data_IF_468334929836
#
_entry.id   IF_468334929836
#
_cell.length_a   1.000
_cell.length_b   1.000
_cell.length_c   1.000
_cell.angle_alpha   90.00
_cell.angle_beta   90.00
_cell.angle_gamma   90.00
#
_symmetry.space_group_name_H-M   'P 1'
#
loop_
_entity.id
_entity.type
_entity.pdbx_description
1 polymer ?
#
# COMPACT_ATOMS: atom_id res chain seq x y z
N UNK A 1 -24.47 -1.30 9.60
CA UNK A 1 -23.56 -2.81 10.30
C UNK A 1 -22.32 -1.83 10.19
N UNK A 2 -21.79 -1.77 11.80
CA UNK A 2 -21.02 -0.96 12.40
C UNK A 2 -20.21 -2.84 12.90
N UNK A 3 -20.10 -3.62 12.32
CA UNK A 3 -19.94 -4.94 12.96
C UNK A 3 -18.09 -5.64 12.28
N UNK A 4 -17.07 -4.06 13.10
CA UNK A 4 -15.98 -4.86 13.03
C UNK A 4 -15.32 -5.70 14.05
N UNK A 5 -15.90 -6.58 13.72
CA UNK A 5 -15.91 -8.26 15.17
C UNK A 5 -14.40 -8.55 15.07
N UNK A 6 -13.77 -8.25 16.36
CA UNK A 6 -11.97 -8.84 15.91
C UNK A 6 -11.47 -9.00 17.50
N UNK A 7 -11.00 -10.45 17.47
CA UNK A 7 -10.92 -11.02 18.56
C UNK A 7 -11.95 -11.57 19.69
N UNK A 8 -13.35 -11.53 18.75
CA UNK A 8 -14.45 -12.29 19.67
C UNK A 8 -14.82 -10.64 20.28
N UNK A 9 -14.71 -9.45 20.23
CA UNK A 9 -15.01 -8.02 20.38
C UNK A 9 -15.76 -7.77 20.04
N UNK A 10 -16.87 -6.48 19.90
CA UNK A 10 -17.38 -5.90 18.95
C UNK A 10 -16.89 -4.51 19.18
N UNK A 11 -15.90 -3.68 18.64
CA UNK A 11 -15.13 -2.70 18.21
C UNK A 11 -15.59 -1.49 18.13
N UNK A 12 -16.23 -0.47 18.98
CA UNK A 12 -16.59 0.36 18.52
C UNK A 12 -15.93 1.76 17.51
N UNK A 13 -14.39 1.31 17.03
CA UNK A 13 -13.53 1.98 16.36
C UNK A 13 -12.38 1.03 16.21
N UNK A 14 -12.50 1.58 14.76
CA UNK A 14 -11.76 0.82 13.33
C UNK A 14 -9.61 1.33 13.54
N UNK A 15 -9.14 0.46 13.18
CA UNK A 15 -7.28 0.57 13.63
C UNK A 15 -7.20 1.28 12.64
N UNK A 16 -7.51 1.76 11.52
CA UNK A 16 -6.97 2.83 10.54
C UNK A 16 -7.86 3.34 9.85
N UNK A 17 -7.93 3.46 8.43
CA UNK A 17 -9.48 4.62 8.00
C UNK A 17 -10.93 2.76 7.62
N UNK A 18 -11.67 3.46 6.64
CA UNK A 18 -12.69 2.80 5.98
C UNK A 18 -12.15 1.54 5.14
N UNK A 19 -11.16 0.86 5.38
CA UNK A 19 -10.39 -0.41 4.39
C UNK A 19 -11.61 -0.81 3.41
N UNK A 20 -12.43 -1.23 3.78
CA UNK A 20 -13.68 -2.36 3.02
C UNK A 20 -13.83 -1.20 2.10
N UNK A 21 -13.42 -0.03 1.63
CA UNK A 21 -13.54 0.82 0.37
C UNK A 21 -12.52 0.38 -0.54
N UNK A 22 -11.18 -0.44 -0.09
CA UNK A 22 -10.08 -0.76 -1.38
C UNK A 22 -10.74 -2.03 -1.19
N UNK A 23 -11.38 -2.87 -0.58
CA UNK A 23 -11.70 -4.32 -1.47
C UNK A 23 -12.80 -4.56 -2.13
N UNK A 24 -13.58 -3.11 -1.89
CA UNK A 24 -15.10 -3.29 -2.70
C UNK A 24 -14.50 -2.35 -4.57
N UNK A 25 -13.44 -1.10 -3.74
CA UNK A 25 -12.80 -0.88 -5.39
C UNK A 25 -12.11 -1.84 -6.20
N UNK A 26 -11.60 -2.73 -5.37
CA UNK A 26 -10.25 -3.53 -5.99
C UNK A 26 -11.24 -4.73 -6.67
N UNK A 27 -12.30 -5.13 -5.90
CA UNK A 27 -13.17 -5.98 -6.59
C UNK A 27 -13.64 -5.43 -8.26
N UNK A 28 -14.21 -4.17 -7.98
CA UNK A 28 -14.52 -3.38 -9.11
C UNK A 28 -13.97 -3.24 -10.03
N UNK A 29 -12.35 -2.50 -9.98
CA UNK A 29 -11.83 -2.42 -10.71
C UNK A 29 -11.50 -3.85 -11.52
N UNK A 30 -11.39 -4.80 -11.05
CA UNK A 30 -10.80 -6.01 -11.52
C UNK A 30 -12.39 -6.97 -12.45
N UNK A 31 -13.63 -6.18 -12.17
CA UNK A 31 -14.88 -6.57 -12.81
C UNK A 31 -15.26 -7.94 -12.18
N UNK A 32 -15.26 -8.19 -10.48
CA UNK A 32 -15.73 -9.29 -10.10
C UNK A 32 -17.21 -9.48 -10.55
N UNK A 33 -18.00 -10.55 -11.70
CA UNK A 33 -19.41 -10.32 -11.74
C UNK A 33 -20.44 -10.90 -10.23
N UNK A 34 -21.62 -10.93 -10.58
CA UNK A 34 -22.27 -10.81 -9.82
C UNK A 34 -22.64 -9.54 -8.67
N UNK A 35 -22.15 -8.59 -8.53
CA UNK A 35 -22.01 -7.66 -7.59
C UNK A 35 -23.20 -6.33 -8.40
N UNK A 36 -23.74 -5.91 -7.74
CA UNK A 36 -24.93 -4.59 -7.75
C UNK A 36 -24.09 -3.06 -7.58
N UNK A 37 -23.37 -3.02 -8.29
CA UNK A 37 -22.13 -2.10 -8.14
C UNK A 37 -22.87 -0.49 -7.81
N UNK A 38 -23.95 -0.38 -8.22
CA UNK A 38 -24.90 0.99 -8.03
C UNK A 38 -24.52 0.84 -6.04
N UNK A 39 -24.99 -0.52 -5.68
CA UNK A 39 -25.55 -0.56 -4.43
C UNK A 39 -24.11 -0.62 -3.18
N UNK A 40 -23.29 -1.31 -3.82
CA UNK A 40 -21.91 -1.01 -3.37
C UNK A 40 -21.25 0.59 -3.18
N UNK A 41 -21.57 0.82 -4.33
CA UNK A 41 -20.88 2.08 -4.22
C UNK A 41 -21.59 3.19 -3.63
N UNK A 42 -23.57 2.88 -3.03
CA UNK A 42 -23.65 4.27 -2.27
C UNK A 42 -22.93 3.09 -0.59
N UNK A 43 -22.66 2.86 0.07
CA UNK A 43 -22.22 2.15 1.32
C UNK A 43 -20.52 2.95 1.04
N UNK A 44 -19.77 3.02 0.06
CA UNK A 44 -18.59 3.60 -0.13
C UNK A 44 -19.03 5.20 -0.36
N UNK A 45 -19.93 5.41 -1.16
CA UNK A 45 -20.31 6.98 -0.61
C UNK A 45 -20.77 7.24 0.53
N UNK A 46 -21.29 6.84 1.36
CA UNK A 46 -21.66 6.85 2.78
C UNK A 46 -20.62 7.01 3.70
N UNK A 47 -19.22 6.22 3.55
CA UNK A 47 -18.51 6.23 4.41
C UNK A 47 -17.63 7.14 4.19
N UNK A 48 -17.06 7.41 2.84
CA UNK A 48 -16.34 8.74 2.56
C UNK A 48 -17.39 10.07 2.97
N UNK A 49 -18.54 10.05 2.84
CA UNK A 49 -19.38 11.59 3.12
C UNK A 49 -19.91 11.77 4.21
N UNK A 50 -20.03 10.45 5.28
CA UNK A 50 -20.33 10.51 6.72
C UNK A 50 -19.57 9.65 7.59
N UNK A 51 -18.98 8.50 7.50
CA UNK A 51 -18.13 7.88 8.34
C UNK A 51 -16.33 7.78 8.32
N UNK A 52 -16.51 9.22 7.49
CA UNK A 52 -14.77 9.28 7.95
C UNK A 52 -14.81 10.12 8.88
N UNK A 53 -14.46 9.52 9.74
CA UNK A 53 -14.34 9.73 11.63
C UNK A 53 -12.41 10.08 12.04
N UNK A 54 -12.47 11.26 12.93
CA UNK A 54 -11.17 11.29 13.48
C UNK A 54 -11.26 11.78 14.91
N UNK A 55 -10.06 11.58 15.33
CA UNK A 55 -9.96 12.43 16.56
C UNK A 55 -8.68 13.26 16.75
N UNK A 56 -9.50 14.73 16.75
CA UNK A 56 -7.97 15.37 16.90
C UNK A 56 -8.24 16.28 18.71
N UNK A 57 -6.93 16.57 19.42
CA UNK A 57 -7.04 17.31 20.48
C UNK A 57 -7.66 18.37 20.44
N UNK A 58 -8.74 18.25 21.91
CA UNK A 58 -10.11 19.43 21.85
C UNK A 58 -10.74 19.36 20.93
N UNK A 59 -11.39 18.70 20.26
CA UNK A 59 -12.54 18.31 19.24
C UNK A 59 -12.25 16.88 18.69
N UNK A 60 -12.91 15.86 19.54
CA UNK A 60 -12.41 14.42 19.87
C UNK A 60 -13.64 13.94 18.11
N UNK A 61 -14.74 14.79 17.42
CA UNK A 61 -14.94 14.53 16.54
C UNK A 61 -14.41 15.74 15.29
N UNK A 62 -13.51 14.91 14.26
CA UNK A 62 -12.90 15.81 13.63
C UNK A 62 -12.88 15.43 12.08
N UNK A 63 -14.75 14.72 11.72
CA UNK A 63 -14.86 14.40 10.65
C UNK A 63 -15.10 15.65 9.95
N UNK A 64 -15.72 15.94 9.68
CA UNK A 64 -15.94 17.68 9.36
C UNK A 64 -14.91 18.18 9.05
N UNK A 65 -13.02 17.88 9.41
CA UNK A 65 -11.88 18.70 9.52
C UNK A 65 -11.53 17.94 8.30
N UNK A 66 -11.51 16.34 8.39
CA UNK A 66 -11.05 15.68 7.54
C UNK A 66 -11.44 16.29 6.07
N UNK A 67 -12.68 16.22 5.86
CA UNK A 67 -13.50 16.27 4.55
C UNK A 67 -12.66 18.01 3.84
N UNK A 68 -13.01 18.82 4.84
CA UNK A 68 -12.53 19.92 4.32
C UNK A 68 -10.97 20.40 4.24
N UNK A 69 -10.53 19.68 4.84
CA UNK A 69 -8.74 20.19 4.86
C UNK A 69 -8.12 18.92 4.08
N UNK A 70 -8.70 17.64 4.24
CA UNK A 70 -8.32 16.70 3.37
C UNK A 70 -7.14 15.72 4.73
N UNK A 71 -7.14 16.08 5.55
CA UNK A 71 -5.93 15.55 7.04
C UNK A 71 -6.66 16.21 8.62
N UNK A 72 -6.47 15.01 9.28
CA UNK A 72 -7.11 15.39 10.58
C UNK A 72 -6.11 15.82 11.84
N UNK A 73 -6.38 16.92 12.21
CA UNK A 73 -5.35 17.66 13.23
C UNK A 73 -5.06 16.32 14.07
N UNK A 74 -3.53 17.05 14.94
CA UNK A 74 -2.77 16.78 16.05
C UNK A 74 -3.77 15.72 16.94
N UNK A 75 -4.10 14.59 17.16
CA UNK A 75 -4.37 13.65 17.86
C UNK A 75 -4.83 12.12 17.91
N UNK A 76 -5.16 11.20 18.08
CA UNK A 76 -4.88 10.21 18.63
C UNK A 76 -5.12 9.43 16.83
N UNK A 77 -4.16 9.05 16.47
CA UNK A 77 -4.12 8.32 15.30
C UNK A 77 -4.44 9.44 13.75
N UNK A 78 -4.40 9.79 13.96
CA UNK A 78 -4.73 11.92 13.34
C UNK A 78 -4.31 11.59 11.73
N UNK A 79 -2.97 11.41 11.84
CA UNK A 79 -2.02 11.38 10.87
C UNK A 79 -1.94 9.95 10.02
N UNK A 80 -2.28 9.00 10.35
CA UNK A 80 -2.33 7.26 10.09
C UNK A 80 -3.25 7.20 9.32
N UNK A 81 -5.19 7.65 10.19
CA UNK A 81 -6.05 7.36 9.88
C UNK A 81 -5.72 8.89 8.37
N UNK A 82 -5.59 9.83 8.10
CA UNK A 82 -5.51 10.69 7.34
C UNK A 82 -4.70 10.41 6.05
N UNK A 83 -3.87 9.23 5.77
CA UNK A 83 -3.65 8.75 4.79
C UNK A 83 -4.56 7.79 4.37
N UNK A 84 -5.05 6.90 5.26
CA UNK A 84 -5.35 5.67 4.90
C UNK A 84 -6.84 6.19 4.32
N UNK A 85 -7.68 7.36 4.90
CA UNK A 85 -8.85 8.18 4.10
C UNK A 85 -8.25 8.60 2.84
N UNK A 86 -7.28 9.38 2.60
CA UNK A 86 -6.33 9.87 1.41
C UNK A 86 -6.58 8.50 0.16
N UNK A 87 -6.52 7.23 0.70
CA UNK A 87 -6.37 6.26 -0.42
C UNK A 87 -7.92 5.60 -0.69
N UNK A 88 -8.87 5.52 0.52
CA UNK A 88 -9.93 5.30 0.58
C UNK A 88 -11.09 6.19 -0.49
N UNK A 89 -10.67 7.66 -0.09
CA UNK A 89 -10.55 8.81 -1.09
C UNK A 89 -10.42 8.26 -2.56
N UNK A 90 -9.38 8.21 -3.05
CA UNK A 90 -9.06 7.57 -4.62
C UNK A 90 -9.62 6.38 -5.00
N UNK A 91 -9.75 5.51 -4.08
CA UNK A 91 -10.86 4.14 -4.29
C UNK A 91 -12.21 4.85 -4.57
N UNK A 92 -12.94 5.27 -3.69
CA UNK A 92 -14.01 5.67 -4.14
C UNK A 92 -14.35 6.92 -5.60
N UNK A 93 -13.29 7.60 -5.53
CA UNK A 93 -12.79 8.25 -6.84
C UNK A 93 -12.87 7.26 -8.17
N UNK A 94 -12.25 6.29 -7.58
CA UNK A 94 -12.25 4.81 -8.93
C UNK A 94 -13.34 4.60 -9.38
N UNK A 95 -14.30 3.92 -8.56
CA UNK A 95 -15.70 3.61 -8.95
C UNK A 95 -16.69 4.40 -9.55
N UNK A 96 -16.40 5.92 -8.61
CA UNK A 96 -17.27 6.74 -8.87
C UNK A 96 -17.48 7.20 -10.66
N UNK A 97 -15.99 7.17 -11.07
CA UNK A 97 -15.81 7.49 -12.25
C UNK A 97 -16.18 5.99 -13.78
N UNK A 98 -16.02 4.87 -12.77
CA UNK A 98 -16.74 3.85 -13.62
C UNK A 98 -18.14 3.79 -14.08
N UNK A 99 -18.84 4.58 -12.80
CA UNK A 99 -20.57 4.73 -12.72
C UNK A 99 -20.66 6.41 -13.44
N UNK A 100 -19.44 6.83 -13.94
CA UNK A 100 -20.13 7.95 -14.71
C UNK A 100 -20.62 8.90 -13.50
N UNK A 101 -20.32 9.12 -12.31
CA UNK A 101 -20.80 10.11 -11.17
C UNK A 101 -20.13 11.21 -11.27
N UNK A 102 -19.53 11.91 -11.85
CA UNK A 102 -18.65 12.78 -12.17
C UNK A 102 -18.31 13.65 -11.36
N UNK A 103 -18.48 14.59 -10.41
CA UNK A 103 -19.23 15.09 -9.53
C UNK A 103 -18.56 14.39 -8.04
N UNK A 104 -18.83 13.41 -8.07
CA UNK A 104 -18.49 12.35 -6.89
C UNK A 104 -16.78 12.17 -6.90
N UNK A 105 -16.09 11.88 -8.36
CA UNK A 105 -15.63 11.39 -9.29
C UNK A 105 -14.09 12.45 -8.59
N UNK A 106 -14.67 13.63 -9.53
CA UNK A 106 -13.66 15.15 -8.80
C UNK A 106 -13.42 15.03 -6.96
N UNK A 107 -14.74 14.81 -6.81
CA UNK A 107 -14.60 15.85 -5.34
C UNK A 107 -13.90 14.56 -4.31
N UNK A 108 -13.79 13.28 -4.49
CA UNK A 108 -12.91 12.34 -3.73
C UNK A 108 -11.24 11.96 -4.44
N UNK A 109 -11.55 12.70 -5.65
CA UNK A 109 -10.14 12.61 -6.36
C UNK A 109 -9.56 13.76 -5.86
N UNK A 110 -9.83 14.56 -5.92
CA UNK A 110 -9.56 15.67 -5.41
C UNK A 110 -9.02 15.69 -3.89
N UNK A 111 -9.70 15.52 -2.96
CA UNK A 111 -9.39 15.18 -1.38
C UNK A 111 -8.17 14.10 -1.24
N UNK A 112 -8.28 13.19 -2.42
CA UNK A 112 -7.44 12.02 -2.10
C UNK A 112 -6.02 12.90 -1.86
N UNK A 113 -5.97 13.80 -2.74
CA UNK A 113 -4.86 14.26 -3.56
C UNK A 113 -3.89 15.23 -2.02
N UNK A 114 -4.85 15.38 -0.63
CA UNK A 114 -4.85 16.76 0.10
C UNK A 114 -3.76 15.96 1.28
N UNK A 115 -3.18 14.60 0.75
CA UNK A 115 -2.04 13.82 1.91
C UNK A 115 -1.23 14.66 1.60
N UNK A 116 -0.78 15.11 1.06
CA UNK A 116 0.10 16.48 0.59
C UNK A 116 0.18 17.53 1.62
N UNK A 117 -0.84 17.73 1.93
CA UNK A 117 -0.57 18.53 3.56
C UNK A 117 0.02 18.44 4.47
N UNK A 118 0.16 16.93 4.41
CA UNK A 118 0.58 16.36 5.87
C UNK A 118 2.83 15.56 5.37
N UNK A 119 3.12 16.06 4.18
CA UNK A 119 4.21 16.91 3.77
C UNK A 119 5.02 17.45 4.73
N UNK A 120 5.81 17.29 5.27
CA UNK A 120 6.61 18.24 5.81
C UNK A 120 8.45 18.30 5.22
N UNK A 121 8.49 19.12 4.08
CA UNK A 121 9.86 19.14 3.67
C UNK A 121 11.15 19.53 4.77
N UNK A 122 10.75 20.07 5.28
CA UNK A 122 12.02 20.53 6.90
C UNK A 122 12.02 19.67 7.44
N UNK A 123 10.90 18.64 7.68
CA UNK A 123 11.16 17.18 8.81
C UNK A 123 13.01 16.93 8.27
N UNK A 124 13.57 16.26 9.24
CA UNK A 124 14.15 15.00 8.94
C UNK A 124 14.85 14.21 10.12
N UNK A 125 15.21 13.23 9.26
CA UNK A 125 15.89 12.30 10.05
C UNK A 125 17.22 11.46 9.35
N UNK A 126 17.93 11.11 9.96
CA UNK A 126 19.28 10.33 9.11
C UNK A 126 19.92 11.34 8.29
N UNK A 127 19.78 12.54 8.35
CA UNK A 127 20.63 13.28 6.57
C UNK A 127 19.38 13.37 5.66
N UNK A 128 18.39 12.42 5.89
CA UNK A 128 17.36 12.48 4.56
C UNK A 128 16.38 13.96 5.51
N UNK A 129 15.70 14.00 4.32
CA UNK A 129 14.62 15.62 4.59
C UNK A 129 13.53 15.12 3.98
N UNK A 130 12.45 15.64 4.34
CA UNK A 130 10.78 15.37 3.70
C UNK A 130 10.15 14.34 4.12
N UNK A 131 9.29 14.08 5.25
CA UNK A 131 8.80 12.87 6.00
C UNK A 131 7.29 13.64 6.13
N UNK A 132 6.42 12.76 6.34
CA UNK A 132 4.67 12.80 6.76
C UNK A 132 4.85 13.21 8.08
N UNK A 133 4.21 14.88 8.55
CA UNK A 133 4.42 15.10 10.04
C UNK A 133 3.21 15.38 10.29
N UNK A 134 2.96 15.36 11.54
CA UNK A 134 1.74 16.15 12.11
C UNK A 134 1.47 17.28 12.52
N UNK A 135 -0.01 17.76 12.19
CA UNK A 135 -0.43 19.73 12.34
C UNK A 135 -1.17 19.93 13.26
N UNK A 136 -0.76 20.70 13.65
CA UNK A 136 -1.82 21.49 14.60
C UNK A 136 -3.58 21.88 13.85
N UNK A 137 -4.34 22.36 14.86
CA UNK A 137 -5.37 22.85 14.01
C UNK A 137 -5.07 24.40 12.87
N UNK A 138 -4.44 24.86 13.62
CA UNK A 138 -3.35 26.24 12.72
C UNK A 138 -3.18 26.19 11.38
N UNK A 139 -2.34 24.62 11.21
CA UNK A 139 -1.67 24.31 10.07
C UNK A 139 -0.18 24.09 10.47
N UNK A 140 0.60 24.49 11.60
CA UNK A 140 1.92 24.48 12.05
C UNK A 140 2.12 23.15 11.74
N UNK A 141 3.34 22.60 11.59
CA UNK A 141 3.82 21.31 11.78
C UNK A 141 4.24 21.02 13.51
N UNK A 142 3.80 20.24 13.91
CA UNK A 142 4.39 19.54 15.24
C UNK A 142 5.92 18.47 15.05
N UNK A 143 6.85 19.54 15.75
CA UNK A 143 7.94 18.56 15.93
C UNK A 143 7.47 17.25 16.69
N UNK A 144 8.35 16.09 16.07
CA UNK A 144 8.30 15.05 16.43
C UNK A 144 9.11 13.93 16.04
N UNK A 145 9.35 13.14 17.22
CA UNK A 145 10.44 11.92 16.98
C UNK A 145 9.98 11.19 15.64
N UNK A 146 10.58 12.08 14.26
CA UNK A 146 10.34 10.98 13.04
C UNK A 146 10.16 8.88 13.35
N UNK A 147 11.30 8.13 14.10
CA UNK A 147 11.82 7.27 14.32
C UNK A 147 10.57 6.44 15.12
N UNK A 148 9.87 7.38 16.17
CA UNK A 148 9.24 6.92 16.93
C UNK A 148 8.56 5.69 16.15
N UNK A 149 8.25 4.84 17.01
CA UNK A 149 6.89 3.95 16.57
C UNK A 149 5.93 4.10 17.68
N UNK A 150 5.20 4.97 17.40
CA UNK A 150 3.33 5.13 17.88
C UNK A 150 2.78 3.87 17.93
N UNK A 151 2.38 3.54 19.58
CA UNK A 151 1.91 2.35 19.63
C UNK A 151 0.31 2.82 19.33
N UNK A 152 -0.83 0.96 19.64
CA UNK A 152 -2.27 0.68 19.62
C UNK A 152 -3.20 2.23 19.92
N UNK A 153 -3.63 3.12 18.79
CA UNK A 153 -4.46 4.00 19.92
C UNK A 153 -4.09 5.03 20.30
N UNK A 154 -2.65 5.20 19.83
CA UNK A 154 -1.96 6.68 20.46
C UNK A 154 -1.72 7.62 19.02
N UNK A 155 -1.36 8.82 19.80
CA UNK A 155 -1.05 9.99 19.44
C UNK A 155 -0.43 9.88 17.39
N UNK A 156 -0.98 10.51 16.79
CA UNK A 156 -0.75 10.92 14.85
C UNK A 156 -0.62 9.57 14.09
N UNK A 157 0.45 8.47 14.90
CA UNK A 157 0.45 7.44 14.11
C UNK A 157 -0.44 5.96 14.63
N UNK A 158 -0.71 4.97 13.72
CA UNK A 158 -1.20 3.52 14.38
C UNK A 158 0.10 2.71 13.98
N UNK A 159 0.15 2.12 15.34
CA UNK A 159 1.21 0.99 15.39
C UNK A 159 2.04 1.02 14.30
N UNK A 160 3.37 2.60 14.11
CA UNK A 160 3.78 2.74 13.17
C UNK A 160 4.56 3.97 13.47
N UNK A 161 5.73 4.36 12.56
CA UNK A 161 6.25 5.60 12.67
C UNK A 161 5.99 6.49 11.22
N UNK A 162 6.73 7.94 11.40
CA UNK A 162 6.90 8.65 10.43
C UNK A 162 7.80 7.97 9.22
N UNK A 163 8.64 7.44 9.73
CA UNK A 163 9.21 6.68 8.69
C UNK A 163 8.46 5.85 7.82
N UNK A 164 7.54 4.83 8.28
CA UNK A 164 7.09 3.50 7.66
C UNK A 164 5.58 4.68 7.17
N UNK A 165 5.42 5.49 7.93
CA UNK A 165 3.85 5.84 7.09
C UNK A 165 3.92 7.26 6.09
N UNK A 166 5.60 7.67 6.07
CA UNK A 166 5.66 8.74 4.99
C UNK A 166 5.43 7.80 3.49
N UNK A 167 5.67 6.69 3.49
CA UNK A 167 5.57 5.88 2.45
C UNK A 167 4.09 5.26 1.92
N UNK A 168 3.14 5.56 2.60
CA UNK A 168 1.86 5.18 2.66
C UNK A 168 1.00 6.05 1.77
N UNK A 169 1.42 6.13 0.54
CA UNK A 169 0.59 6.93 -0.44
C UNK A 169 0.42 6.09 -1.97
N UNK A 170 -0.45 4.88 -2.15
CA UNK A 170 -0.11 4.17 -2.80
C UNK A 170 -1.05 4.49 -4.30
N UNK A 171 -1.37 5.53 -4.36
CA UNK A 171 -2.47 6.19 -5.09
C UNK A 171 -1.61 7.32 -5.78
N UNK A 172 -0.35 7.47 -5.28
CA UNK A 172 0.70 9.05 -5.59
C UNK A 172 2.04 8.90 -5.14
N UNK A 173 2.71 7.29 -5.32
CA UNK A 173 4.08 7.25 -5.21
C UNK A 173 4.80 8.06 -6.24
N UNK A 174 4.49 8.32 -7.60
CA UNK A 174 5.34 9.66 -8.45
C UNK A 174 5.40 10.58 -7.78
N UNK A 175 4.35 10.83 -7.40
CA UNK A 175 4.69 12.20 -6.68
C UNK A 175 5.60 12.11 -5.51
N UNK A 176 5.56 11.29 -4.57
CA UNK A 176 6.35 11.08 -3.45
C UNK A 176 7.65 10.95 -3.83
N UNK A 177 8.12 10.19 -5.08
CA UNK A 177 9.33 9.93 -5.72
C UNK A 177 9.77 11.55 -5.92
N UNK A 178 8.98 12.65 -6.18
CA UNK A 178 9.32 13.77 -6.82
C UNK A 178 9.48 14.75 -5.85
N UNK A 179 8.69 14.21 -4.47
CA UNK A 179 8.92 15.65 -3.53
C UNK A 179 9.84 15.08 -2.45
N UNK A 180 10.72 14.01 -2.60
CA UNK A 180 12.05 13.55 -1.81
C UNK A 180 13.09 13.52 -2.37
N UNK A 181 12.95 14.53 -3.70
CA UNK A 181 14.17 15.18 -4.05
C UNK A 181 14.72 13.87 -5.72
N UNK A 182 13.45 13.23 -5.96
CA UNK A 182 13.73 12.11 -6.99
C UNK A 182 14.29 10.84 -6.54
N UNK A 183 14.12 10.11 -8.19
CA UNK A 183 14.29 8.09 -7.69
C UNK A 183 15.70 8.17 -6.99
N UNK A 184 16.95 8.92 -7.47
CA UNK A 184 18.13 8.40 -6.83
C UNK A 184 17.91 8.47 -5.12
N UNK A 185 17.37 10.20 -4.46
CA UNK A 185 17.51 10.66 -3.01
C UNK A 185 16.10 9.23 -2.24
N UNK A 186 14.94 9.34 -3.20
CA UNK A 186 14.16 8.69 -2.75
C UNK A 186 14.29 7.28 -2.46
N UNK A 187 15.20 6.62 -3.59
CA UNK A 187 15.71 4.93 -3.47
C UNK A 187 16.71 4.79 -2.21
N UNK A 188 18.25 5.61 -1.98
CA UNK A 188 18.43 6.12 -0.79
C UNK A 188 17.86 5.61 0.43
N UNK A 189 17.30 7.00 0.59
CA UNK A 189 16.52 7.37 1.94
C UNK A 189 15.55 5.56 2.11
N UNK A 190 14.87 5.35 1.43
CA UNK A 190 14.06 3.94 1.52
C UNK A 190 14.81 2.90 1.91
N UNK A 191 16.33 2.27 0.82
CA UNK A 191 17.43 1.84 1.31
C UNK A 191 17.49 1.86 2.79
N UNK A 192 17.79 2.90 3.15
CA UNK A 192 18.43 3.68 4.54
C UNK A 192 17.27 2.85 5.86
N UNK A 193 15.54 3.29 5.43
CA UNK A 193 14.74 3.20 6.25
C UNK A 193 14.90 1.71 6.22
N UNK A 194 15.08 0.80 5.19
CA UNK A 194 14.47 -0.83 5.43
C UNK A 194 16.12 -1.58 6.41
N UNK A 195 17.14 -0.77 5.79
CA UNK A 195 18.67 -1.27 6.53
C UNK A 195 18.77 -1.04 7.86
N UNK A 196 18.30 0.14 8.50
CA UNK A 196 17.89 0.15 9.75
C UNK A 196 17.02 0.22 10.54
N UNK A 197 15.96 -0.59 9.79
CA UNK A 197 14.94 -1.42 10.67
C UNK A 197 14.24 -0.18 11.46
N UNK A 198 13.98 1.28 10.08
CA UNK A 198 12.50 2.36 10.63
C UNK A 198 11.90 2.10 9.79
N UNK A 199 11.60 1.23 9.10
CA UNK A 199 10.39 0.91 7.90
C UNK A 199 10.10 -0.65 9.13
N UNK A 200 9.03 -0.88 9.32
CA UNK A 200 8.71 -2.25 10.45
C UNK A 200 7.90 -2.66 9.27
N UNK A 201 8.30 -3.38 9.05
CA UNK A 201 7.87 -5.04 8.41
C UNK A 201 7.24 -6.31 8.66
N UNK A 202 7.09 -6.29 10.08
CA UNK A 202 6.36 -6.64 10.77
C UNK A 202 4.96 -6.75 10.85
N UNK A 203 4.33 -5.29 10.49
CA UNK A 203 3.18 -4.95 10.29
C UNK A 203 2.89 -3.96 9.28
N UNK A 204 1.50 -4.41 8.73
CA UNK A 204 0.79 -4.18 7.23
C UNK A 204 0.97 -2.59 6.70
N UNK A 205 1.48 -1.67 7.69
CA UNK A 205 1.50 -0.42 6.75
C UNK A 205 3.09 -0.25 6.08
N UNK A 206 3.77 -1.29 6.26
CA UNK A 206 4.79 -1.21 5.50
C UNK A 206 4.94 -1.85 4.13
N UNK A 207 3.41 -2.90 3.94
CA UNK A 207 3.76 -3.92 3.15
C UNK A 207 3.88 -3.28 1.70
N UNK A 208 3.24 -2.16 1.28
CA UNK A 208 3.37 -1.30 -0.09
C UNK A 208 4.74 -0.76 -0.18
N UNK A 209 5.75 -0.17 0.89
CA UNK A 209 6.52 0.10 1.20
C UNK A 209 8.10 0.03 0.28
N UNK A 210 8.52 -2.01 0.36
CA UNK A 210 9.25 -1.87 -0.68
C UNK A 210 8.77 -1.85 -2.21
N UNK A 211 6.81 -1.86 -2.47
CA UNK A 211 7.30 -1.55 -4.57
C UNK A 211 7.30 -0.07 -5.22
N UNK A 212 7.47 0.96 -3.61
CA UNK A 212 7.83 2.32 -3.84
C UNK A 212 9.09 2.18 -4.67
N UNK A 213 9.88 1.16 -5.01
CA UNK A 213 11.13 1.45 -5.48
C UNK A 213 11.12 1.31 -6.82
N UNK A 214 9.80 0.71 -7.57
CA UNK A 214 9.37 0.61 -8.91
C UNK A 214 9.30 2.04 -9.46
N UNK A 215 8.92 3.10 -8.57
CA UNK A 215 8.22 4.30 -9.29
C UNK A 215 9.96 5.52 -9.21
N UNK A 216 10.57 4.58 -8.28
CA UNK A 216 12.31 5.01 -8.50
C UNK A 216 13.07 4.49 -9.40
N UNK A 217 12.58 3.99 -10.39
CA UNK A 217 13.16 2.90 -11.22
C UNK A 217 14.48 2.57 -10.79
N UNK A 218 14.26 1.65 -10.15
CA UNK A 218 15.14 0.65 -9.31
C UNK A 218 14.55 -0.51 -8.83
N UNK A 219 13.78 -1.15 -10.05
CA UNK A 219 13.13 -2.80 -10.01
C UNK A 219 13.91 -3.83 -9.10
N UNK A 220 15.45 -3.79 -9.67
CA UNK A 220 15.96 -4.51 -8.80
C UNK A 220 16.55 -4.19 -7.28
N UNK A 221 16.43 -3.26 -6.33
CA UNK A 221 16.07 -3.06 -4.91
C UNK A 221 14.19 -3.83 -4.37
N UNK A 222 13.84 -3.59 -5.14
CA UNK A 222 12.17 -4.23 -5.32
C UNK A 222 12.31 -5.70 -4.44
N UNK A 223 12.89 -6.56 -6.05
CA UNK A 223 13.63 -7.47 -5.90
C UNK A 223 14.34 -8.15 -4.90
N UNK A 224 15.35 -7.32 -4.59
CA UNK A 224 16.38 -7.38 -3.05
C UNK A 224 15.66 -7.33 -2.11
N UNK A 225 14.57 -6.63 -1.44
CA UNK A 225 14.36 -6.37 -0.09
C UNK A 225 13.12 -7.19 -0.11
N UNK A 226 12.41 -7.37 -1.29
CA UNK A 226 11.23 -8.89 -0.59
C UNK A 226 11.48 -9.87 -0.51
N UNK A 227 12.86 -10.63 -1.28
CA UNK A 227 13.46 -11.61 -0.81
C UNK A 227 14.29 -11.62 0.84
N UNK A 228 14.91 -10.18 0.73
CA UNK A 228 15.62 -9.91 2.53
C UNK A 228 14.11 -10.22 3.49
N UNK A 229 12.93 -9.95 2.98
CA UNK A 229 12.25 -9.64 3.94
C UNK A 229 11.03 -10.89 4.20
N UNK A 230 11.14 -11.79 3.24
CA UNK A 230 10.85 -13.09 3.22
C UNK A 230 11.59 -13.75 3.95
N UNK A 231 13.37 -13.59 3.93
CA UNK A 231 13.91 -14.47 5.17
C UNK A 231 13.78 -14.09 6.26
N UNK A 232 13.58 -12.81 6.21
CA UNK A 232 13.74 -11.82 7.76
C UNK A 232 12.66 -12.38 8.44
N UNK A 233 11.26 -12.51 7.70
CA UNK A 233 10.16 -12.24 8.57
C UNK A 233 9.58 -13.74 8.57
N UNK A 234 9.99 -14.57 7.49
CA UNK A 234 9.17 -16.26 7.63
C UNK A 234 10.07 -17.52 7.97
N UNK A 235 9.74 -18.16 8.77
CA UNK A 235 10.68 -19.67 8.90
C UNK A 235 9.30 -20.50 8.78
N UNK A 236 9.90 -21.91 8.98
CA UNK A 236 8.99 -22.85 9.58
C UNK A 236 7.95 -22.86 10.00
N UNK A 237 8.43 -22.16 11.32
CA UNK A 237 7.37 -21.78 12.45
C UNK A 237 6.28 -20.62 12.38
N UNK A 238 6.88 -20.12 10.88
CA UNK A 238 5.43 -19.35 11.01
C UNK A 238 6.25 -17.64 10.18
N UNK A 239 5.08 -16.47 10.77
CA UNK A 239 5.63 -15.01 10.65
C UNK A 239 6.15 -14.80 12.01
N UNK A 240 7.07 -14.02 11.88
CA UNK A 240 7.33 -13.51 13.06
C UNK A 240 6.89 -12.53 14.21
N UNK A 241 5.47 -11.93 13.22
CA UNK A 241 4.29 -10.74 14.05
C UNK A 241 3.02 -11.85 14.29
N UNK A 242 2.09 -10.91 14.17
CA UNK A 242 0.66 -11.29 14.27
C UNK A 242 0.55 -12.08 12.62
N UNK A 243 -0.28 -13.22 12.41
CA UNK A 243 -0.52 -13.14 10.74
C UNK A 243 -1.48 -12.61 10.54
N UNK A 244 -2.45 -11.83 11.23
CA UNK A 244 -3.08 -10.73 11.04
C UNK A 244 -4.56 -11.27 9.92
N UNK A 245 -5.19 -12.71 10.70
CA UNK A 245 -6.15 -13.37 9.26
C UNK A 245 -5.89 -13.78 8.28
N UNK A 246 -4.66 -13.84 8.14
CA UNK A 246 -3.50 -14.56 6.67
C UNK A 246 -3.16 -12.90 6.16
N UNK A 247 -3.02 -11.61 6.53
CA UNK A 247 -2.24 -10.75 6.01
C UNK A 247 -0.88 -11.09 5.44
N UNK A 248 0.04 -11.18 6.82
CA UNK A 248 1.19 -11.63 6.77
C UNK A 248 1.41 -12.89 5.57
N UNK A 249 0.88 -13.86 5.75
CA UNK A 249 0.62 -15.49 5.02
C UNK A 249 0.17 -14.95 3.83
N UNK A 250 -0.64 -14.23 3.13
CA UNK A 250 -0.94 -13.75 1.58
C UNK A 250 0.61 -12.57 1.24
N UNK A 251 0.75 -11.78 2.20
CA UNK A 251 2.00 -11.57 1.67
C UNK A 251 3.14 -12.23 0.86
N UNK A 252 3.19 -13.09 1.93
CA UNK A 252 4.31 -14.68 1.58
C UNK A 252 4.08 -15.08 0.55
N UNK A 253 3.09 -15.04 0.23
CA UNK A 253 2.47 -16.16 -0.69
C UNK A 253 2.45 -15.07 -1.91
N UNK A 254 2.26 -14.18 -2.26
CA UNK A 254 2.13 -13.13 -3.42
C UNK A 254 3.98 -13.07 -3.88
N UNK A 255 4.10 -12.49 -2.74
CA UNK A 255 6.14 -11.92 -2.99
C UNK A 255 7.01 -13.66 -3.33
N UNK A 256 6.32 -14.49 -2.66
CA UNK A 256 6.61 -15.85 -3.17
C UNK A 256 6.80 -16.19 -4.80
N UNK A 257 5.40 -15.91 -5.07
CA UNK A 257 5.11 -16.07 -6.18
C UNK A 257 6.08 -15.23 -7.28
N UNK A 258 6.24 -14.00 -6.68
CA UNK A 258 7.20 -13.03 -7.67
C UNK A 258 5.97 -12.40 -8.28
N UNK A 259 5.21 -11.68 -7.54
CA UNK A 259 4.03 -10.19 -7.65
C UNK A 259 3.21 -10.03 -6.31
N UNK A 260 3.03 -8.59 -6.19
CA UNK A 260 2.16 -8.22 -5.21
C UNK A 260 1.29 -6.80 -5.31
N UNK A 261 -0.19 -7.36 -4.83
CA UNK A 261 -1.11 -6.73 -5.70
C UNK A 261 -1.38 -4.81 -5.30
N UNK A 262 -1.62 -4.36 -5.65
CA UNK A 262 -1.80 -2.73 -5.00
C UNK A 262 -3.56 -2.87 -4.91
N UNK A 263 -4.33 -2.99 -3.71
CA UNK A 263 -5.54 -3.39 -3.90
C UNK A 263 -6.13 -2.18 -3.85
N UNK A 264 -7.06 -2.25 -4.99
CA UNK A 264 -7.89 -0.87 -5.04
C UNK A 264 -7.33 -0.22 -6.44
N UNK A 265 -6.77 -0.69 -6.94
CA UNK A 265 -5.91 -0.52 -8.33
C UNK A 265 -5.48 -1.88 -9.30
N UNK A 266 -6.24 -2.15 -10.50
CA UNK A 266 -5.95 -2.83 -11.30
C UNK A 266 -4.55 -3.29 -11.90
N UNK A 267 -3.78 -3.49 -10.95
CA UNK A 267 -1.92 -3.48 -11.24
C UNK A 267 -1.19 -4.65 -9.83
N UNK A 268 -0.32 -5.25 -9.98
CA UNK A 268 0.38 -6.17 -9.29
C UNK A 268 1.81 -5.67 -9.83
N UNK A 269 2.58 -5.42 -8.80
CA UNK A 269 3.83 -5.41 -8.83
C UNK A 269 4.97 -6.64 -9.04
N UNK A 270 5.98 -6.17 -9.76
CA UNK A 270 6.93 -7.78 -10.25
C UNK A 270 7.96 -7.68 -9.50
N UNK A 271 8.42 -8.68 -8.69
CA UNK A 271 9.94 -8.81 -8.00
C UNK A 271 10.28 -10.25 -7.84
N UNK A 272 10.05 -11.04 -8.85
CA UNK A 272 10.29 -12.02 -9.41
C UNK A 272 10.29 -13.68 -8.57
N UNK A 273 9.76 -14.52 -9.10
CA UNK A 273 9.48 -15.97 -8.06
C UNK A 273 10.37 -16.74 -7.51
N UNK A 274 10.12 -17.07 -6.35
CA UNK A 274 10.71 -17.86 -5.17
C UNK A 274 11.21 -19.34 -5.83
N UNK A 275 9.97 -19.89 -5.98
CA UNK A 275 10.20 -21.17 -6.60
C UNK A 275 10.42 -20.99 -8.33
N UNK A 276 11.06 -22.25 -8.54
CA UNK A 276 11.18 -22.29 -10.17
C UNK A 276 9.98 -22.65 -10.88
N UNK A 277 8.70 -22.82 -10.37
CA UNK A 277 7.86 -23.21 -11.06
C UNK A 277 6.62 -23.23 -9.65
N UNK A 278 5.67 -22.29 -10.27
CA UNK A 278 4.37 -22.16 -9.46
C UNK A 278 2.80 -22.28 -10.38
N UNK A 279 1.99 -22.84 -10.05
CA UNK A 279 0.59 -23.09 -10.47
C UNK A 279 -0.34 -22.58 -10.10
N UNK A 280 -1.42 -21.44 -10.38
CA UNK A 280 -2.30 -20.88 -9.40
C UNK A 280 -3.79 -21.78 -10.01
N UNK A 281 -4.23 -22.24 -9.73
CA UNK A 281 -5.82 -22.72 -10.14
C UNK A 281 -6.52 -21.78 -9.73
N UNK A 282 -7.43 -21.24 -11.04
CA UNK A 282 -8.46 -20.28 -10.89
C UNK A 282 -10.28 -20.86 -10.90
N UNK A 283 -10.49 -20.00 -10.03
CA UNK A 283 -12.13 -20.20 -10.08
C UNK A 283 -12.81 -20.72 -11.27
N UNK A 284 -12.46 -20.02 -12.28
CA UNK A 284 -12.82 -20.77 -13.67
C UNK A 284 -12.18 -21.82 -14.29
N UNK A 285 -11.59 -22.43 -13.65
CA UNK A 285 -10.81 -24.09 -13.80
C UNK A 285 -9.77 -23.91 -15.13
N UNK A 286 -9.18 -22.05 -14.94
CA UNK A 286 -8.73 -21.83 -15.64
C UNK A 286 -7.14 -22.11 -14.63
N UNK A 287 -5.71 -21.84 -15.48
CA UNK A 287 -4.47 -22.04 -14.73
C UNK A 287 -3.79 -20.84 -14.86
N UNK A 288 -3.16 -20.13 -13.65
CA UNK A 288 -2.01 -19.08 -13.91
C UNK A 288 -0.41 -19.92 -13.75
N UNK A 289 0.44 -19.98 -14.84
CA UNK A 289 1.71 -20.74 -14.54
C UNK A 289 2.55 -19.15 -14.07
N UNK A 290 3.61 -19.50 -13.17
CA UNK A 290 4.51 -18.85 -12.82
C UNK A 290 5.75 -19.76 -13.17
N UNK A 291 6.80 -19.40 -13.50
CA UNK A 291 8.05 -20.31 -14.47
C UNK A 291 8.88 -19.38 -14.03
N UNK A 292 10.30 -19.29 -12.59
CA UNK A 292 11.09 -18.48 -12.48
C UNK A 292 12.46 -19.21 -12.94
N UNK A 293 13.28 -19.34 -14.02
CA UNK A 293 13.97 -19.68 -14.76
C UNK A 293 15.15 -19.03 -13.83
N UNK A 294 15.90 -19.98 -13.72
CA UNK A 294 17.44 -20.02 -12.74
C UNK A 294 17.28 -19.28 -11.06
N UNK A 295 16.23 -19.63 -10.78
CA UNK A 295 15.33 -18.56 -9.52
C UNK A 295 16.69 -19.77 -8.56
N UNK A 296 17.19 -18.84 -7.60
CA UNK A 296 18.29 -19.64 -6.17
C UNK A 296 18.01 -18.51 -4.98
N UNK A 297 18.64 -18.89 -4.39
CA UNK A 297 19.26 -17.97 -3.01
C UNK A 297 20.12 -16.67 -3.68
N UNK A 298 20.95 -16.78 -4.89
CA UNK A 298 21.54 -15.82 -5.02
C UNK A 298 20.99 -15.56 -6.47
N UNK A 299 20.45 -15.97 -7.44
CA UNK A 299 19.34 -15.31 -8.69
C UNK A 299 18.20 -15.08 -8.02
N UNK A 300 18.14 -13.62 -7.30
CA UNK A 300 17.01 -12.83 -6.90
C UNK A 300 16.17 -12.13 -7.75
N UNK A 301 17.47 -11.55 -8.88
CA UNK A 301 16.79 -10.28 -9.96
C UNK A 301 16.27 -11.16 -10.88
N UNK A 302 15.62 -10.11 -11.71
CA UNK A 302 14.79 -10.36 -12.80
C UNK A 302 15.53 -9.54 -13.79
N UNK A 303 16.02 -10.92 -14.65
CA UNK A 303 17.08 -10.47 -15.76
C UNK A 303 15.76 -10.04 -17.21
N UNK A 304 14.54 -10.76 -17.24
CA UNK A 304 13.68 -10.37 -18.00
C UNK A 304 12.19 -10.85 -17.61
N UNK A 305 11.58 -10.27 -18.37
CA UNK A 305 10.36 -10.95 -18.12
C UNK A 305 9.19 -11.67 -19.50
N UNK A 306 8.12 -12.35 -19.67
CA UNK A 306 7.30 -12.54 -20.66
C UNK A 306 5.87 -13.17 -19.68
N UNK A 307 5.22 -11.87 -20.58
CA UNK A 307 4.05 -12.19 -19.82
C UNK A 307 3.04 -13.14 -21.50
N UNK A 308 1.83 -14.44 -21.36
CA UNK A 308 1.44 -14.61 -22.70
C UNK A 308 2.52 -14.66 -23.50
N UNK A 309 3.94 -15.28 -23.47
CA UNK A 309 4.43 -15.29 -24.11
C UNK A 309 5.09 -13.68 -24.94
N UNK A 310 4.47 -13.05 -24.24
CA UNK A 310 4.93 -11.25 -24.73
C UNK A 310 5.68 -10.69 -23.85
N UNK A 311 7.53 -10.51 -24.25
CA UNK A 311 8.07 -9.30 -23.72
C UNK A 311 7.78 -8.51 -22.79
N UNK A 312 8.15 -8.19 -21.51
CA UNK A 312 7.49 -7.59 -20.30
C UNK A 312 8.45 -6.75 -20.25
N UNK A 313 8.24 -5.19 -20.26
CA UNK A 313 9.38 -4.66 -20.00
C UNK A 313 8.62 -3.19 -18.80
N UNK A 314 7.69 -3.62 -18.16
CA UNK A 314 7.14 -3.08 -17.13
C UNK A 314 7.34 -3.63 -16.05
N UNK A 315 7.05 -2.95 -14.60
CA UNK A 315 7.40 -3.46 -13.66
C UNK A 315 6.08 -3.46 -12.90
N UNK A 316 4.87 -3.76 -13.97
CA UNK A 316 3.85 -4.08 -13.35
C UNK A 316 3.31 -4.82 -14.30
N UNK A 317 1.94 -5.65 -14.21
CA UNK A 317 0.79 -6.40 -15.04
C UNK A 317 -0.32 -5.87 -14.48
N UNK A 318 -1.72 -6.23 -15.01
CA UNK A 318 -3.20 -6.15 -14.69
C UNK A 318 -3.32 -7.14 -14.27
N UNK A 319 -4.78 -7.29 -13.67
CA UNK A 319 -5.40 -8.78 -13.36
C UNK A 319 -6.17 -9.18 -15.11
N UNK A 320 -6.34 -8.39 -15.50
CA UNK A 320 -6.53 -8.49 -17.34
C UNK A 320 -5.22 -9.24 -18.32
N UNK A 321 -4.61 -9.54 -17.36
CA UNK A 321 -3.27 -10.32 -18.39
C UNK A 321 -3.53 -11.60 -17.72
N UNK A 322 -3.94 -12.04 -16.42
CA UNK A 322 -4.17 -13.32 -16.19
C UNK A 322 -5.42 -14.20 -15.58
N UNK A 323 -6.57 -13.00 -15.69
CA UNK A 323 -7.99 -13.85 -14.90
C UNK A 323 -8.40 -14.50 -15.89
N UNK A 324 -8.18 -14.86 -16.99
CA UNK A 324 -8.90 -16.25 -17.90
C UNK A 324 -7.70 -17.18 -17.73
N UNK A 325 -6.83 -17.28 -17.04
CA UNK A 325 -5.67 -17.97 -17.17
C UNK A 325 -4.37 -17.40 -18.02
N UNK A 326 -3.17 -17.97 -17.71
CA UNK A 326 -1.83 -17.53 -19.00
C UNK A 326 -0.67 -17.64 -17.65
N UNK A 327 0.43 -17.35 -18.61
CA UNK A 327 1.97 -17.62 -18.23
C UNK A 327 2.97 -16.33 -17.94
N UNK A 328 3.62 -16.52 -16.71
CA UNK A 328 4.45 -15.46 -16.63
C UNK A 328 5.51 -16.37 -15.87
N UNK A 329 6.16 -15.93 -17.19
CA UNK A 329 7.99 -16.17 -17.32
C UNK A 329 8.91 -15.18 -16.72
N UNK A 330 9.58 -15.65 -16.02
CA UNK A 330 10.87 -14.37 -15.46
C UNK A 330 12.31 -15.45 -15.83
N UNK A 331 13.39 -14.71 -16.56
CA UNK A 331 14.54 -15.48 -16.19
C UNK A 331 15.45 -14.31 -14.87
N UNK A 332 15.92 -15.34 -13.99
CA UNK A 332 16.40 -14.72 -13.07
C UNK A 332 18.20 -14.55 -13.09
N UNK A 333 18.53 -13.96 -12.32
CA UNK A 333 20.28 -13.21 -12.20
C UNK A 333 20.55 -13.58 -10.53
N UNK A 334 21.99 -13.13 -10.34
CA UNK A 334 22.04 -12.56 -9.14
C UNK A 334 22.99 -11.83 -9.38
N UNK A 335 23.35 -10.71 -10.50
CA UNK A 335 22.98 -8.96 -10.29
C UNK A 335 22.17 -8.24 -11.11
N UNK A 336 21.54 -6.81 -10.97
CA UNK A 336 20.91 -6.44 -11.48
C UNK A 336 20.89 -6.52 -12.97
N UNK A 337 19.68 -6.64 -13.78
CA UNK A 337 19.67 -6.43 -15.00
C UNK A 337 20.40 -5.22 -15.49
N UNK A 338 21.21 -5.02 -16.70
CA UNK A 338 21.68 -3.90 -17.05
C UNK A 338 20.29 -3.27 -18.03
N UNK A 339 19.99 -1.73 -17.89
CA UNK A 339 19.38 -1.16 -18.58
C UNK A 339 19.38 -1.15 -19.58
#
# INVERSE_FOLDING_TARGET
VKDAYVALNDMGVEQGGNNIDNIIADAYVKGIAGVNWNEAYSLIKHQADKERLGISYGKPDSSKMYKELGWIPAGKMSTSVSLEYSYNDFCAAQIAKGLGKEDDYKKYLDRSSKWINLWNPDASSDDFKGFISTKRLGGDFIPIDLKKNWGSWKDYFYEGSSWTYSYFVPHQLEKLVALSGGGDMFSKKLQHGFDKNLIDYGNEPAFLAVHAFHYANRTDLASYYTRRLIRENFNLDGCKENDDSGAMSSWFIFSSLGFFPNAGQNIYYLTGGVFPKAVIQLANGKTVKIVSKNTSGKNIYIQSCKINGKAWKQFWFTHDDIKNGGTIEFIMGDKPATK
#
